data_IF_337545608606
#
_entry.id   IF_337545608606
#
_cell.length_a   1.000
_cell.length_b   1.000
_cell.length_c   1.000
_cell.angle_alpha   90.00
_cell.angle_beta   90.00
_cell.angle_gamma   90.00
#
_symmetry.space_group_name_H-M   'P 1'
#
loop_
_entity.id
_entity.type
_entity.pdbx_description
1 polymer ?
#
# COMPACT_ATOMS: atom_id res chain seq x y z
N UNK A 1 5.40 16.49 14.10
CA UNK A 1 6.34 15.76 13.61
C UNK A 1 6.86 14.49 14.16
N UNK A 2 6.23 12.97 13.71
CA UNK A 2 6.85 11.58 14.71
C UNK A 2 7.66 10.85 13.51
N UNK A 3 8.64 10.45 13.68
CA UNK A 3 9.34 9.81 12.18
C UNK A 3 9.57 8.29 13.25
N UNK A 4 9.64 7.40 12.20
CA UNK A 4 9.59 5.67 12.91
C UNK A 4 10.88 5.09 11.90
N UNK A 5 11.53 3.91 12.48
CA UNK A 5 12.12 3.40 11.37
C UNK A 5 11.11 2.07 11.09
N UNK A 6 11.42 2.42 9.69
CA UNK A 6 10.47 0.74 8.61
C UNK A 6 11.36 0.14 8.75
N UNK A 7 10.74 -1.35 9.39
CA UNK A 7 10.88 -2.44 9.17
C UNK A 7 10.45 -3.31 7.68
N UNK A 8 11.22 -3.40 6.71
CA UNK A 8 10.51 -4.04 5.29
C UNK A 8 10.34 -5.89 5.21
N UNK A 9 9.27 -6.01 6.34
CA UNK A 9 9.41 -7.22 6.46
C UNK A 9 8.76 -8.06 5.38
N UNK A 10 8.82 -8.77 4.13
CA UNK A 10 9.02 -9.30 2.84
C UNK A 10 8.62 -8.52 2.08
N UNK A 11 8.98 -6.95 2.10
CA UNK A 11 8.20 -5.82 1.57
C UNK A 11 6.95 -5.35 2.03
N UNK A 12 6.26 -5.71 2.97
CA UNK A 12 5.44 -4.93 4.30
C UNK A 12 6.02 -3.83 5.23
N UNK A 13 5.79 -2.90 5.11
CA UNK A 13 5.88 -1.53 5.93
C UNK A 13 5.82 -2.26 7.52
N UNK A 14 6.76 -2.22 8.18
CA UNK A 14 6.42 -2.74 9.93
C UNK A 14 6.99 -1.44 10.74
N UNK A 15 6.08 -0.44 11.37
CA UNK A 15 7.05 0.20 12.79
C UNK A 15 6.63 -0.45 13.57
N UNK A 16 7.29 0.19 15.03
CA UNK A 16 6.53 0.14 16.40
C UNK A 16 7.24 1.22 16.33
N UNK A 17 6.08 1.60 17.55
CA UNK A 17 5.67 2.99 18.39
C UNK A 17 5.91 2.38 19.80
N UNK A 18 6.93 1.49 20.34
CA UNK A 18 7.47 0.84 21.73
C UNK A 18 5.92 0.53 22.60
N UNK A 19 4.66 0.85 22.06
CA UNK A 19 3.49 0.06 22.53
C UNK A 19 2.96 -0.84 21.20
N UNK A 20 3.09 -0.72 20.08
CA UNK A 20 2.61 -1.48 18.82
C UNK A 20 3.31 -1.95 17.65
N UNK A 21 3.03 -2.84 17.26
CA UNK A 21 4.10 -3.26 15.95
C UNK A 21 2.63 -3.15 15.05
N UNK A 22 2.84 -1.72 14.65
CA UNK A 22 2.09 -1.63 12.91
C UNK A 22 2.63 -2.05 11.96
N UNK A 23 1.49 -2.65 11.32
CA UNK A 23 1.50 -2.86 9.69
C UNK A 23 0.76 -0.95 8.99
N UNK A 24 1.84 -0.93 8.01
CA UNK A 24 1.14 0.57 7.50
C UNK A 24 0.43 0.17 6.19
N UNK A 25 -0.63 -0.10 5.97
CA UNK A 25 -1.77 -0.54 4.90
C UNK A 25 -2.54 0.61 4.37
N UNK A 26 -2.01 1.63 3.22
CA UNK A 26 -2.96 2.36 2.75
C UNK A 26 -4.30 1.71 1.57
N UNK A 27 -4.10 0.52 1.08
CA UNK A 27 -5.09 -0.38 0.71
C UNK A 27 -5.88 -0.73 1.53
N UNK A 28 -5.86 -0.45 2.65
CA UNK A 28 -6.75 -0.76 3.49
C UNK A 28 -7.95 0.15 3.90
N UNK A 29 -9.36 0.16 4.16
CA UNK A 29 -10.16 1.47 4.06
C UNK A 29 -10.49 1.70 5.53
N UNK A 30 -10.00 0.44 6.45
CA UNK A 30 -10.19 0.45 7.90
C UNK A 30 -9.19 -0.01 8.34
N UNK A 31 -8.98 0.51 9.74
CA UNK A 31 -8.04 0.15 10.84
C UNK A 31 -8.07 -0.98 11.12
N UNK A 32 -7.44 -2.00 11.64
CA UNK A 32 -7.68 -3.24 12.62
C UNK A 32 -6.90 -2.99 13.96
N UNK A 33 -6.88 -3.33 14.83
CA UNK A 33 -5.88 -3.05 16.17
C UNK A 33 -6.54 -4.31 16.89
N UNK A 34 -5.82 -5.01 17.72
CA UNK A 34 -6.40 -5.85 19.40
C UNK A 34 -7.21 -5.28 20.00
N UNK A 35 -7.22 -4.10 20.26
CA UNK A 35 -8.52 -3.32 21.33
C UNK A 35 -9.74 -2.23 20.23
N UNK A 36 -10.45 -1.66 20.61
CA UNK A 36 -11.25 -1.07 20.07
C UNK A 36 -10.50 0.79 20.11
N UNK A 37 -9.84 0.91 20.96
CA UNK A 37 -8.71 2.17 21.07
C UNK A 37 -7.19 1.93 20.85
N UNK A 38 -7.04 3.06 19.80
CA UNK A 38 -5.49 2.77 19.59
C UNK A 38 -4.88 4.23 20.12
N UNK A 39 -4.04 3.99 20.80
CA UNK A 39 -3.07 5.26 20.49
C UNK A 39 -1.81 5.43 19.54
N UNK A 40 -2.41 6.50 18.85
CA UNK A 40 -0.82 6.36 17.42
C UNK A 40 -0.76 8.19 17.54
N UNK A 41 0.81 8.43 17.39
CA UNK A 41 1.27 9.81 17.28
C UNK A 41 0.43 10.39 18.00
N UNK A 42 0.36 10.33 20.12
CA UNK A 42 0.04 11.00 20.84
C UNK A 42 -1.78 11.69 20.21
N UNK A 43 -2.66 10.71 19.69
CA UNK A 43 -4.05 10.96 19.24
C UNK A 43 -4.69 9.40 19.65
N UNK A 44 -5.82 9.43 19.92
CA UNK A 44 -6.30 8.11 20.48
C UNK A 44 -7.84 8.06 19.04
N UNK A 45 -7.88 7.41 18.94
CA UNK A 45 -8.44 6.73 17.60
C UNK A 45 -9.58 5.19 18.11
N UNK A 46 -10.60 5.41 17.68
CA UNK A 46 -11.32 4.27 17.77
C UNK A 46 -11.62 3.50 16.85
N UNK A 47 -10.58 2.27 16.72
CA UNK A 47 -10.60 1.08 15.88
C UNK A 47 -11.60 -0.12 15.95
N UNK A 48 -11.68 -0.80 14.38
CA UNK A 48 -12.04 -2.31 14.95
C UNK A 48 -11.29 -3.45 15.15
N UNK A 49 -11.80 -4.40 15.71
CA UNK A 49 -11.11 -5.31 16.17
C UNK A 49 -11.21 -6.12 15.17
N UNK A 50 -11.93 -6.42 14.32
CA UNK A 50 -12.45 -6.94 13.09
C UNK A 50 -13.28 -6.52 12.23
N UNK A 51 -12.58 -6.40 10.99
CA UNK A 51 -13.12 -5.71 9.85
C UNK A 51 -13.42 -6.83 8.28
N UNK A 52 -14.72 -7.26 8.22
CA UNK A 52 -15.26 -8.10 7.60
C UNK A 52 -14.66 -9.57 7.49
N UNK A 53 -14.00 -10.04 8.95
CA UNK A 53 -13.23 -11.36 9.49
C UNK A 53 -12.20 -11.08 9.84
N UNK A 54 -11.67 -9.97 9.17
CA UNK A 54 -10.17 -9.79 8.96
C UNK A 54 -10.13 -9.63 10.56
N UNK A 55 -8.80 -10.28 11.34
CA UNK A 55 -8.16 -9.49 12.45
C UNK A 55 -6.88 -9.43 12.74
N UNK A 56 -5.94 -9.27 13.23
CA UNK A 56 -4.83 -8.85 13.46
C UNK A 56 -4.06 -9.97 13.86
N UNK A 57 -4.81 -10.99 14.39
CA UNK A 57 -4.16 -12.40 14.78
C UNK A 57 -4.04 -13.07 13.16
N UNK A 58 -5.25 -13.37 12.21
CA UNK A 58 -5.14 -13.54 11.17
C UNK A 58 -4.00 -12.81 10.07
N UNK A 59 -3.99 -11.76 9.95
CA UNK A 59 -2.78 -11.01 9.71
C UNK A 59 -1.50 -11.23 10.10
N UNK A 60 -1.47 -11.70 11.27
CA UNK A 60 0.02 -11.95 11.69
C UNK A 60 0.22 -13.14 11.16
N UNK A 61 -0.58 -14.48 11.30
CA UNK A 61 -0.38 -15.43 10.65
C UNK A 61 0.08 -15.63 9.21
N UNK A 62 -0.82 -14.81 8.65
CA UNK A 62 -0.49 -14.83 7.08
C UNK A 62 0.72 -13.93 6.42
N UNK A 63 1.00 -13.23 7.32
CA UNK A 63 2.68 -12.29 7.32
C UNK A 63 3.44 -13.78 7.70
N UNK A 64 3.47 -13.96 8.85
CA UNK A 64 4.39 -14.87 9.55
C UNK A 64 5.58 -14.09 10.52
N UNK A 65 4.63 -12.72 10.82
CA UNK A 65 5.12 -12.05 12.04
C UNK A 65 3.82 -11.51 12.83
N UNK A 66 4.36 -11.26 14.19
CA UNK A 66 3.37 -10.80 15.00
C UNK A 66 3.23 -8.90 14.93
N UNK A 67 1.99 -8.70 14.39
CA UNK A 67 1.56 -7.21 14.55
C UNK A 67 0.42 -6.99 15.76
N UNK A 68 0.44 -5.90 15.79
CA UNK A 68 -0.93 -5.74 17.13
C UNK A 68 -1.86 -4.36 16.30
N UNK A 69 -1.39 -4.09 15.24
CA UNK A 69 -2.00 -3.12 14.59
C UNK A 69 -2.09 -3.01 13.04
N UNK A 70 -3.16 -3.06 12.03
CA UNK A 70 -2.99 -2.79 10.70
C UNK A 70 -3.57 -1.31 10.29
N UNK A 71 -2.83 -0.13 10.18
CA UNK A 71 -3.29 1.12 9.82
C UNK A 71 -3.84 1.09 9.21
N UNK A 72 -4.90 1.45 8.16
CA UNK A 72 -5.33 2.27 7.39
C UNK A 72 -5.98 3.45 7.16
N UNK A 73 -6.96 3.44 5.96
CA UNK A 73 -6.60 4.97 5.30
C UNK A 73 -7.62 5.90 6.15
N UNK A 74 -8.80 5.34 7.08
CA UNK A 74 -9.39 5.97 8.26
C UNK A 74 -8.44 7.04 9.00
N UNK A 75 -7.55 6.24 9.57
CA UNK A 75 -6.74 6.73 10.59
C UNK A 75 -5.26 7.93 9.80
N UNK A 76 -4.67 6.63 8.36
CA UNK A 76 -3.47 7.55 8.03
C UNK A 76 -4.64 9.12 7.16
N UNK A 77 -5.44 9.18 7.11
CA UNK A 77 -6.06 10.25 6.36
C UNK A 77 -5.67 11.69 7.57
N UNK A 78 -5.50 11.35 8.61
CA UNK A 78 -5.30 12.60 9.72
C UNK A 78 -4.23 13.07 9.87
N UNK A 79 -3.36 12.44 8.71
CA UNK A 79 -1.97 13.10 8.46
C UNK A 79 -1.35 12.93 7.41
N UNK A 80 0.29 13.78 6.93
CA UNK A 80 0.85 13.81 5.83
C UNK A 80 1.73 13.05 6.10
N UNK A 81 1.92 11.89 5.15
CA UNK A 81 3.21 10.67 5.09
C UNK A 81 3.81 10.92 4.55
N UNK A 82 5.31 10.78 4.87
CA UNK A 82 6.62 11.29 4.03
C UNK A 82 7.03 9.21 4.10
N UNK A 83 7.27 8.48 3.39
CA UNK A 83 7.50 7.04 2.62
C UNK A 83 8.79 7.29 2.54
N UNK A 84 10.23 7.22 2.78
CA UNK A 84 11.33 6.68 2.10
C UNK A 84 12.39 5.45 2.73
N UNK A 85 11.61 4.22 1.83
CA UNK A 85 12.36 3.03 2.06
C UNK A 85 13.71 2.68 2.01
N UNK A 86 14.14 3.66 1.34
CA UNK A 86 15.73 3.42 0.78
C UNK A 86 16.41 3.49 1.77
N UNK A 87 15.69 4.63 2.85
CA UNK A 87 16.30 4.85 4.42
C UNK A 87 15.74 4.63 5.79
N UNK A 88 15.05 3.44 5.50
CA UNK A 88 14.12 2.77 6.35
C UNK A 88 13.23 3.40 7.22
N UNK A 89 12.55 4.65 6.20
CA UNK A 89 11.82 6.01 7.28
C UNK A 89 10.68 6.31 6.97
N UNK A 90 9.85 6.54 7.76
CA UNK A 90 8.61 6.79 7.95
C UNK A 90 7.99 8.20 8.54
N UNK A 91 7.28 9.05 8.17
CA UNK A 91 7.57 10.85 8.87
C UNK A 91 5.79 10.80 8.82
N UNK A 92 5.39 11.37 10.09
CA UNK A 92 3.97 11.43 10.08
C UNK A 92 3.76 12.71 10.89
N UNK A 93 3.17 13.85 10.45
CA UNK A 93 2.46 15.35 10.53
C UNK A 93 1.39 15.55 10.41
N UNK A 94 0.82 16.14 10.83
CA UNK A 94 -0.27 16.76 10.79
C UNK A 94 -0.72 17.83 9.77
N UNK A 95 0.32 18.55 10.24
CA UNK A 95 0.58 19.66 9.60
C UNK A 95 1.41 19.66 7.77
N UNK A 96 2.84 19.98 8.02
CA UNK A 96 3.79 19.58 6.84
C UNK A 96 4.42 19.21 7.05
N UNK A 97 4.91 18.28 6.12
CA UNK A 97 6.12 17.61 6.51
C UNK A 97 7.34 18.28 4.80
N UNK A 98 8.41 19.07 5.60
CA UNK A 98 9.69 19.57 4.15
C UNK A 98 9.82 18.54 3.52
N UNK A 99 9.67 18.27 1.93
CA UNK A 99 10.16 17.37 1.32
C UNK A 99 9.81 18.24 0.01
N UNK A 100 11.00 18.21 -0.82
CA UNK A 100 11.21 18.88 -2.07
C UNK A 100 10.63 17.45 -3.30
N UNK A 101 9.69 18.03 -3.79
CA UNK A 101 9.55 16.55 -4.59
C UNK A 101 8.19 17.61 -5.51
N UNK A 102 8.17 16.53 -7.19
CA UNK A 102 7.31 16.66 -8.00
C UNK A 102 5.78 16.37 -7.07
N UNK A 103 4.81 17.35 -7.32
CA UNK A 103 3.41 17.36 -6.60
C UNK A 103 2.29 16.86 -7.96
N UNK A 104 1.34 16.09 -7.34
CA UNK A 104 0.25 15.60 -8.60
C UNK A 104 -0.49 15.22 -7.57
N UNK A 105 -2.16 15.75 -8.37
CA UNK A 105 -3.50 15.05 -7.43
C UNK A 105 -3.85 13.77 -8.02
N UNK A 106 -4.09 13.52 -6.88
CA UNK A 106 -4.64 11.57 -6.95
C UNK A 106 -5.64 11.82 -6.70
N UNK A 107 -6.97 10.35 -7.12
CA UNK A 107 -7.98 10.62 -6.84
C UNK A 107 -7.92 9.15 -5.37
N UNK A 108 -9.39 8.92 -5.01
CA UNK A 108 -9.39 7.70 -3.65
C UNK A 108 -10.69 7.30 -4.03
N UNK A 109 -11.02 5.98 -4.07
CA UNK A 109 -11.72 5.22 -3.49
C UNK A 109 -11.98 4.75 -2.16
N UNK A 110 -12.90 4.80 -1.44
CA UNK A 110 -12.82 4.64 -0.19
C UNK A 110 -11.94 4.50 0.75
N UNK A 111 -11.25 6.14 0.46
CA UNK A 111 -10.13 6.61 1.42
C UNK A 111 -8.85 5.85 0.37
N UNK A 112 -8.73 4.88 -0.59
CA UNK A 112 -7.59 4.46 -0.49
C UNK A 112 -7.13 5.09 -1.80
N UNK A 113 -5.76 5.44 -2.15
CA UNK A 113 -5.65 6.43 -2.58
C UNK A 113 -5.28 5.58 -4.45
N UNK A 114 -5.31 6.09 -5.35
CA UNK A 114 -5.59 5.78 -6.45
C UNK A 114 -4.07 6.68 -7.59
N UNK A 115 -3.61 6.05 -8.49
CA UNK A 115 -2.55 6.98 -9.01
C UNK A 115 -2.75 7.00 -10.56
N UNK A 116 -1.96 7.42 -11.03
CA UNK A 116 -1.63 6.84 -13.01
C UNK A 116 -0.25 6.17 -13.35
N UNK A 117 -0.17 5.04 -13.59
CA UNK A 117 1.23 4.71 -14.26
C UNK A 117 1.14 4.47 -15.82
N UNK A 118 2.23 4.52 -16.22
CA UNK A 118 2.17 4.03 -17.93
C UNK A 118 2.57 2.79 -17.82
N UNK A 119 2.26 1.94 -18.81
CA UNK A 119 2.74 0.74 -19.61
C UNK A 119 2.66 0.62 -20.52
N UNK A 120 3.14 0.29 -21.50
CA UNK A 120 3.38 0.26 -22.54
C UNK A 120 2.38 1.63 -23.35
N UNK A 121 2.84 3.02 -23.00
CA UNK A 121 2.23 4.22 -23.69
C UNK A 121 0.43 4.21 -23.55
N UNK A 122 0.21 3.17 -22.62
CA UNK A 122 -1.15 3.28 -22.10
C UNK A 122 -1.15 3.58 -20.52
N UNK A 123 -1.85 4.59 -20.63
CA UNK A 123 -2.06 5.33 -18.79
C UNK A 123 -3.08 4.22 -18.48
N UNK A 124 -2.86 4.03 -17.13
CA UNK A 124 -3.56 2.92 -16.35
C UNK A 124 -3.66 3.36 -15.23
N UNK A 125 -4.76 3.46 -14.00
CA UNK A 125 -5.16 3.52 -13.02
C UNK A 125 -4.92 2.66 -11.92
N UNK A 126 -4.26 2.78 -10.28
CA UNK A 126 -3.94 1.34 -9.65
C UNK A 126 -4.29 2.12 -8.52
N UNK A 127 -4.82 1.09 -8.00
CA UNK A 127 -4.49 1.99 -6.20
C UNK A 127 -3.22 1.47 -5.76
N UNK A 128 -3.19 2.90 -4.59
CA UNK A 128 -1.28 2.90 -4.53
C UNK A 128 -1.84 1.91 -2.81
N UNK A 129 -0.92 1.12 -3.09
CA UNK A 129 -1.06 0.19 -1.37
C UNK A 129 0.21 -0.28 -1.04
N UNK A 130 0.53 0.21 -0.04
CA UNK A 130 1.72 -0.49 0.98
C UNK A 130 1.79 -1.31 1.30
N UNK A 131 0.70 -2.11 1.73
CA UNK A 131 0.35 -3.21 2.55
C UNK A 131 0.75 -4.03 1.47
N UNK A 132 0.42 -4.09 0.27
CA UNK A 132 1.24 -5.33 -0.95
C UNK A 132 2.35 -5.17 -1.25
N UNK A 133 2.91 -6.48 -1.56
CA UNK A 133 4.34 -6.96 -1.43
C UNK A 133 4.82 -6.87 -2.54
N UNK A 134 3.39 -7.63 -3.41
CA UNK A 134 3.53 -7.76 -5.02
C UNK A 134 2.25 -6.70 -5.67
N UNK A 135 2.99 -6.27 -6.72
CA UNK A 135 1.73 -5.50 -7.00
C UNK A 135 0.95 -6.54 -8.22
N UNK A 136 -0.16 -6.00 -8.72
CA UNK A 136 -0.98 -6.57 -9.49
C UNK A 136 -1.66 -6.19 -10.98
N UNK A 137 -2.25 -6.64 -11.91
CA UNK A 137 -2.51 -6.50 -13.08
C UNK A 137 -3.76 -7.22 -13.46
N UNK A 138 -4.34 -6.96 -14.27
CA UNK A 138 -5.47 -7.73 -15.15
C UNK A 138 -4.98 -8.72 -16.16
N UNK A 139 -5.92 -9.69 -15.89
CA UNK A 139 -5.02 -10.62 -16.79
C UNK A 139 -4.96 -10.21 -18.55
N UNK A 140 -5.90 -9.20 -18.99
CA UNK A 140 -5.93 -8.39 -20.40
C UNK A 140 -4.75 -8.16 -20.49
N UNK A 141 -3.68 -7.45 -19.20
CA UNK A 141 -2.75 -6.87 -19.87
C UNK A 141 -1.54 -7.90 -19.76
N UNK A 142 -1.65 -8.55 -18.71
CA UNK A 142 -0.39 -9.47 -18.43
C UNK A 142 -0.30 -10.71 -18.98
N UNK A 143 -0.90 -10.95 -19.88
CA UNK A 143 -1.09 -11.77 -20.77
C UNK A 143 -0.43 -11.77 -22.42
N UNK A 144 0.00 -10.36 -22.08
CA UNK A 144 1.00 -9.80 -23.81
C UNK A 144 2.50 -9.99 -23.00
N UNK A 145 2.76 -10.52 -21.68
CA UNK A 145 3.89 -10.74 -21.13
C UNK A 145 4.31 -12.12 -21.08
N UNK A 146 5.74 -12.57 -20.72
CA UNK A 146 6.06 -14.18 -20.65
C UNK A 146 6.21 -13.97 -18.87
N UNK A 147 5.88 -15.13 -18.19
CA UNK A 147 5.57 -15.21 -16.82
C UNK A 147 7.08 -15.23 -16.25
N UNK A 148 7.38 -15.36 -15.34
CA UNK A 148 9.02 -15.54 -14.76
C UNK A 148 9.02 -16.63 -13.82
N UNK A 149 7.53 -16.98 -13.67
CA UNK A 149 7.53 -18.03 -12.91
C UNK A 149 6.12 -18.11 -12.02
N UNK A 150 6.18 -18.26 -10.74
CA UNK A 150 5.10 -18.66 -9.95
C UNK A 150 5.33 -17.72 -8.65
N UNK A 151 4.41 -16.82 -7.63
CA UNK A 151 4.59 -16.48 -6.42
C UNK A 151 3.48 -16.84 -5.44
N UNK A 152 3.49 -17.17 -3.97
CA UNK A 152 2.51 -17.59 -3.32
C UNK A 152 2.74 -15.58 -2.89
N UNK A 153 1.22 -15.77 -2.58
CA UNK A 153 0.97 -14.22 -1.74
C UNK A 153 -0.43 -14.41 -1.09
N UNK A 154 -1.29 -13.97 -0.40
CA UNK A 154 -2.02 -13.72 0.13
C UNK A 154 -2.72 -12.60 0.06
N UNK A 155 -4.43 -12.64 0.25
CA UNK A 155 -5.51 -11.48 0.19
C UNK A 155 -6.65 -11.45 1.32
N UNK A 156 -6.36 -11.18 2.44
CA UNK A 156 -7.51 -10.43 3.03
C UNK A 156 -9.23 -11.39 2.50
N UNK A 157 -9.56 -11.92 2.95
CA UNK A 157 -10.86 -12.66 2.91
C UNK A 157 -10.56 -13.90 1.76
N UNK A 158 -9.50 -13.68 1.27
CA UNK A 158 -9.13 -15.27 0.05
C UNK A 158 -8.20 -15.91 0.51
N UNK A 159 -7.15 -15.73 1.52
CA UNK A 159 -5.68 -16.42 2.15
C UNK A 159 -5.25 -16.45 1.48
N UNK A 160 -4.68 -17.36 1.38
CA UNK A 160 -3.17 -17.71 0.55
C UNK A 160 -4.07 -18.38 -1.02
N UNK A 161 -2.88 -17.92 -2.08
CA UNK A 161 -2.61 -18.46 -3.25
C UNK A 161 -1.97 -18.04 -3.77
N UNK A 162 -1.60 -18.72 -5.34
CA UNK A 162 -0.46 -18.61 -6.03
C UNK A 162 -0.77 -18.02 -7.27
N UNK A 163 -0.10 -17.33 -7.74
CA UNK A 163 -0.36 -16.51 -9.07
C UNK A 163 1.00 -16.59 -9.83
N UNK A 164 1.16 -16.27 -11.18
CA UNK A 164 2.32 -16.03 -11.82
C UNK A 164 2.37 -14.51 -11.81
N UNK A 165 4.02 -14.91 -12.18
CA UNK A 165 4.83 -12.95 -11.85
C UNK A 165 5.31 -12.55 -13.35
N UNK A 166 5.28 -11.27 -13.87
CA UNK A 166 5.59 -10.90 -14.44
C UNK A 166 6.37 -9.75 -14.61
N UNK A 167 7.36 -9.49 -14.77
CA UNK A 167 8.03 -8.43 -14.45
C UNK A 167 7.86 -7.27 -15.56
N UNK A 168 7.25 -6.26 -15.78
CA UNK A 168 7.48 -5.14 -16.61
C UNK A 168 7.39 -3.58 -15.97
N UNK A 169 8.27 -2.82 -17.55
CA UNK A 169 8.47 -1.44 -17.68
C UNK A 169 7.47 -0.73 -17.17
N UNK A 170 7.50 -0.18 -16.01
CA UNK A 170 6.35 0.59 -15.94
C UNK A 170 7.03 1.95 -15.78
N UNK A 171 6.29 3.15 -16.23
CA UNK A 171 6.80 4.54 -16.40
C UNK A 171 6.04 5.50 -15.60
N UNK A 172 6.42 6.18 -14.38
CA UNK A 172 6.13 7.51 -13.75
C UNK A 172 7.17 8.68 -13.62
N UNK A 173 6.15 9.89 -13.44
CA UNK A 173 7.21 11.26 -13.47
C UNK A 173 8.36 10.87 -14.45
N UNK A 174 8.10 10.22 -15.39
CA UNK A 174 9.66 10.52 -16.98
C UNK A 174 10.32 9.63 -16.03
N UNK A 175 10.20 8.25 -14.87
CA UNK A 175 11.53 7.57 -14.93
C UNK A 175 10.26 6.28 -14.84
N UNK A 176 11.57 5.18 -15.76
CA UNK A 176 10.85 3.66 -16.05
C UNK A 176 11.42 2.87 -15.06
N UNK A 177 10.48 1.65 -14.29
CA UNK A 177 11.22 1.52 -13.18
C UNK A 177 10.13 -0.29 -13.37
N UNK A 178 11.21 -1.11 -13.05
CA UNK A 178 10.63 -2.77 -13.38
C UNK A 178 10.09 -2.73 -11.90
N UNK A 179 8.93 -3.81 -12.13
CA UNK A 179 7.48 -3.61 -11.14
C UNK A 179 7.22 -5.43 -11.37
N UNK A 180 7.14 -6.07 -10.48
CA UNK A 180 6.72 -7.56 -10.24
C UNK A 180 5.32 -7.55 -10.10
N UNK A 181 4.21 -7.69 -11.71
CA UNK A 181 2.56 -8.02 -11.32
C UNK A 181 2.29 -9.10 -11.14
N UNK A 182 1.25 -9.44 -10.33
CA UNK A 182 0.76 -10.55 -10.56
C UNK A 182 -0.69 -10.75 -10.94
N UNK A 183 -0.95 -11.51 -10.80
CA UNK A 183 -2.54 -12.19 -11.72
C UNK A 183 -3.28 -11.90 -10.20
N UNK A 184 -4.82 -10.76 -9.67
CA UNK A 184 -5.49 -11.44 -9.04
C UNK A 184 -6.11 -12.37 -9.15
N UNK A 185 -6.42 -13.27 -8.09
CA UNK A 185 -8.01 -13.71 -7.84
C UNK A 185 -9.36 -13.25 -8.54
N UNK A 186 -9.83 -13.99 -9.36
CA UNK A 186 -11.23 -13.39 -10.04
C UNK A 186 -12.00 -12.23 -8.76
N UNK A 187 -12.56 -12.78 -7.60
CA UNK A 187 -12.99 -11.95 -6.61
C UNK A 187 -12.50 -10.76 -6.56
N UNK A 188 -10.67 -10.50 -6.29
CA UNK A 188 -10.49 -9.10 -6.37
C UNK A 188 -10.74 -8.30 -7.48
N UNK A 189 -10.64 -9.15 -8.87
CA UNK A 189 -10.80 -8.16 -10.23
C UNK A 189 -12.01 -7.24 -9.44
N UNK A 190 -13.13 -7.80 -9.22
CA UNK A 190 -14.09 -7.42 -8.89
C UNK A 190 -13.82 -5.55 -8.20
N UNK A 191 -12.89 -5.75 -7.36
CA UNK A 191 -12.63 -4.48 -6.17
C UNK A 191 -11.48 -3.92 -7.24
N UNK A 192 -10.76 -3.93 -8.18
CA UNK A 192 -10.74 -3.44 -9.64
C UNK A 192 -11.23 -2.40 -9.52
N UNK A 193 -12.73 -3.25 -10.33
CA UNK A 193 -13.68 -3.05 -11.26
C UNK A 193 -14.59 -1.94 -10.23
N UNK A 194 -15.11 -2.04 -9.37
CA UNK A 194 -15.53 -0.67 -8.64
C UNK A 194 -14.82 0.42 -8.16
N UNK A 195 -13.58 0.06 -7.96
CA UNK A 195 -12.90 1.40 -7.83
C UNK A 195 -12.64 2.24 -9.06
N UNK A 196 -12.65 1.72 -10.43
CA UNK A 196 -12.69 1.78 -11.62
C UNK A 196 -10.68 2.13 -12.37
N UNK A 197 -10.17 0.73 -11.60
CA UNK A 197 -8.67 0.83 -11.46
C UNK A 197 -8.11 -0.67 -12.66
N UNK A 198 -6.70 -0.41 -13.32
CA UNK A 198 -6.69 -1.58 -13.77
C UNK A 198 -5.57 -2.58 -13.28
N UNK A 199 -5.12 -1.81 -11.53
CA UNK A 199 -4.37 -2.58 -10.85
C UNK A 199 -4.04 -2.74 -9.36
N UNK A 200 -3.30 -2.88 -8.99
CA UNK A 200 -2.56 -2.68 -7.91
C UNK A 200 -0.91 -2.16 -7.77
N UNK A 201 -0.47 -1.13 -7.26
CA UNK A 201 1.01 -0.87 -7.16
C UNK A 201 1.75 -1.22 -5.97
N UNK A 202 2.66 -1.52 -5.11
CA UNK A 202 2.97 -1.72 -3.88
C UNK A 202 4.24 -1.09 -3.95
N UNK A 203 5.00 -2.26 -3.20
CA UNK A 203 6.64 -2.27 -2.97
C UNK A 203 7.10 -1.84 -3.82
N UNK A 204 7.40 -2.42 -5.11
CA UNK A 204 7.98 -1.85 -5.89
C UNK A 204 8.03 -0.09 -6.14
N UNK A 205 6.85 0.50 -6.08
CA UNK A 205 6.76 2.19 -6.27
C UNK A 205 7.23 2.60 -4.82
N UNK A 206 7.34 2.27 -4.06
CA UNK A 206 7.69 3.23 -2.91
C UNK A 206 8.96 2.50 -2.53
N UNK A 207 10.04 1.35 -3.23
CA UNK A 207 11.18 1.05 -3.03
C UNK A 207 12.22 1.97 -4.54
N UNK A 208 11.53 2.83 -5.13
CA UNK A 208 11.84 3.60 -6.52
C UNK A 208 11.46 4.71 -6.65
N UNK A 209 10.58 5.20 -5.39
CA UNK A 209 10.45 6.67 -5.25
C UNK A 209 10.24 6.96 -3.47
N UNK A 210 10.64 8.13 -3.14
CA UNK A 210 10.37 8.77 -1.98
C UNK A 210 9.02 9.46 -2.11
N UNK A 211 8.03 9.55 -1.24
CA UNK A 211 6.56 9.64 -1.05
C UNK A 211 6.09 10.21 -0.16
N UNK A 212 5.87 11.35 -0.30
CA UNK A 212 4.53 11.97 0.47
C UNK A 212 3.12 11.83 0.42
N UNK A 213 2.37 11.25 0.98
CA UNK A 213 1.25 11.14 0.98
C UNK A 213 0.27 12.23 1.65
N UNK A 214 -0.54 12.72 1.07
CA UNK A 214 -2.05 13.76 1.81
C UNK A 214 -3.48 13.41 0.99
N UNK A 215 -3.69 12.19 2.27
CA UNK A 215 -5.03 11.47 1.69
C UNK A 215 -6.23 12.45 1.78
N UNK A 216 -6.28 13.46 2.92
CA UNK A 216 -7.08 13.79 3.27
C UNK A 216 -7.51 15.02 2.12
N UNK A 217 -6.52 15.85 1.35
CA UNK A 217 -6.21 16.65 0.18
C UNK A 217 -5.83 15.79 -1.38
N UNK A 218 -5.80 14.88 -1.58
CA UNK A 218 -5.97 13.99 -2.33
C UNK A 218 -4.35 14.55 -3.15
N UNK A 219 -3.58 14.48 -2.73
CA UNK A 219 -2.33 15.01 -3.06
C UNK A 219 -1.31 13.86 -2.55
N UNK A 220 -0.38 13.83 -3.95
CA UNK A 220 0.84 12.63 -3.84
C UNK A 220 2.21 13.78 -4.33
N UNK A 221 3.22 13.75 -3.64
CA UNK A 221 4.42 14.44 -3.78
C UNK A 221 5.75 13.18 -3.71
N UNK A 222 5.94 13.29 -5.09
CA UNK A 222 7.28 12.31 -5.12
C UNK A 222 8.78 13.04 -5.52
N UNK A 223 9.71 11.95 -4.97
CA UNK A 223 11.35 12.57 -5.50
C UNK A 223 12.00 11.53 -5.43
N UNK A 224 12.99 11.12 -6.14
CA UNK A 224 13.81 10.00 -6.45
C UNK A 224 14.88 9.67 -5.22
#
# INVERSE_FOLDING_TARGET
MTQFQITLFKGHPIINDGENVILIDTGAPSTIHNSSNLTFCSDHYNCSINYMGLTVSKISEMLGTEITTLLGADVLSNFKILFDYKNGLVEFDKQEINFNGTEIDISNFMGIPIIELSIDNQNLKFFLDTGAKLSYLSDSITSNYESIGTVEDFYPGVGKFETECFEITTLFGGKNFLVKYGNLPPLLQMTLMLGGTDGIIGFDFFNNFKVLLDLKNNSLKYGH
#
